data_IF_053880674657
#
_entry.id   IF_053880674657
#
_cell.length_a   1.000
_cell.length_b   1.000
_cell.length_c   1.000
_cell.angle_alpha   90.00
_cell.angle_beta   90.00
_cell.angle_gamma   90.00
#
_symmetry.space_group_name_H-M   'P 1'
#
loop_
_entity.id
_entity.type
_entity.pdbx_description
1 polymer ?
#
# COMPACT_ATOMS: atom_id res chain seq x y z
N UNK A 1 -5.61 -22.96 5.96
CA UNK A 1 -5.36 -22.36 4.89
C UNK A 1 -4.03 -22.45 4.61
N UNK A 2 -3.02 -23.09 3.87
CA UNK A 2 -1.51 -22.94 3.54
C UNK A 2 -1.41 -21.52 2.60
N UNK A 3 -0.44 -20.46 2.97
CA UNK A 3 -0.61 -19.45 2.79
C UNK A 3 1.40 -19.35 2.25
N UNK A 4 1.68 -19.49 1.14
CA UNK A 4 2.86 -19.34 0.31
C UNK A 4 3.05 -17.36 0.63
N UNK A 5 4.20 -17.44 1.36
CA UNK A 5 4.97 -15.95 1.89
C UNK A 5 6.07 -15.95 1.11
N UNK A 6 6.03 -14.85 0.07
CA UNK A 6 7.49 -15.34 -1.12
C UNK A 6 7.80 -13.72 -0.16
N UNK A 7 9.16 -13.70 0.31
CA UNK A 7 9.93 -12.61 0.89
C UNK A 7 9.69 -12.41 2.21
N UNK A 8 11.08 -12.72 3.46
CA UNK A 8 11.10 -12.59 4.96
C UNK A 8 11.70 -11.79 5.33
N UNK A 9 11.33 -10.32 4.37
CA UNK A 9 12.28 -9.45 4.80
C UNK A 9 11.58 -8.81 5.99
N UNK A 10 11.90 -7.09 6.11
CA UNK A 10 10.88 -6.50 7.33
C UNK A 10 9.43 -6.61 7.22
N UNK A 11 8.59 -6.46 5.67
CA UNK A 11 7.35 -6.68 5.72
C UNK A 11 7.15 -8.12 5.81
N UNK A 12 7.76 -8.94 5.05
CA UNK A 12 7.63 -10.38 5.44
C UNK A 12 7.47 -11.04 6.53
N UNK A 13 8.30 -10.76 7.82
CA UNK A 13 8.22 -11.38 8.90
C UNK A 13 7.36 -10.45 9.75
N UNK A 14 6.13 -9.33 9.45
CA UNK A 14 5.24 -8.76 9.72
C UNK A 14 3.96 -9.94 9.04
N UNK A 15 3.81 -10.23 7.75
CA UNK A 15 2.68 -11.17 7.44
C UNK A 15 3.00 -12.41 7.79
N UNK A 16 4.22 -12.48 7.88
CA UNK A 16 4.28 -14.02 9.13
C UNK A 16 3.87 -13.91 10.21
N UNK A 17 3.88 -13.21 11.32
CA UNK A 17 3.56 -13.25 12.39
C UNK A 17 1.86 -12.97 12.70
N UNK A 18 0.97 -12.49 11.18
CA UNK A 18 -0.38 -11.92 11.25
C UNK A 18 -1.13 -13.71 10.73
N UNK A 19 -0.24 -14.25 9.68
CA UNK A 19 -0.77 -15.09 9.43
C UNK A 19 -0.74 -16.34 10.29
N UNK A 20 0.17 -16.49 11.06
CA UNK A 20 0.46 -17.50 12.89
C UNK A 20 -0.79 -16.72 13.60
N UNK A 21 -0.54 -15.53 13.48
CA UNK A 21 -1.83 -15.46 14.47
C UNK A 21 -3.17 -15.30 14.03
N UNK A 22 -3.59 -15.79 12.86
CA UNK A 22 -4.91 -15.78 11.65
C UNK A 22 -4.88 -17.56 11.98
N UNK A 23 -4.13 -18.23 12.36
CA UNK A 23 -4.22 -19.59 12.79
C UNK A 23 -4.12 -20.32 11.45
N UNK A 24 -3.59 -19.74 10.13
CA UNK A 24 -3.27 -20.02 9.47
C UNK A 24 -1.93 -20.66 9.25
N UNK A 25 -1.47 -21.67 7.90
CA UNK A 25 0.04 -22.58 8.00
C UNK A 25 1.04 -21.47 6.60
N UNK A 26 1.93 -20.69 7.21
CA UNK A 26 2.55 -20.07 6.36
C UNK A 26 4.15 -21.42 5.53
N UNK A 27 4.12 -21.26 4.19
CA UNK A 27 5.10 -21.64 3.50
C UNK A 27 5.94 -20.38 3.08
N UNK A 28 7.12 -20.83 3.51
CA UNK A 28 8.30 -19.52 3.23
C UNK A 28 8.90 -19.55 2.10
N UNK A 29 8.97 -18.87 1.38
CA UNK A 29 9.99 -18.58 0.37
C UNK A 29 10.82 -17.58 0.19
N UNK A 30 12.16 -17.33 0.15
CA UNK A 30 13.27 -16.58 -0.20
C UNK A 30 14.22 -16.61 -0.03
N UNK A 31 14.96 -15.78 -1.50
CA UNK A 31 16.44 -16.62 -2.03
C UNK A 31 17.59 -16.60 -1.13
N UNK A 32 17.19 -16.03 0.28
CA UNK A 32 18.18 -15.83 1.08
C UNK A 32 17.78 -17.13 2.71
N UNK A 33 18.72 -18.38 2.53
CA UNK A 33 18.45 -19.39 3.40
C UNK A 33 18.26 -19.14 4.72
N UNK A 34 19.51 -18.22 5.39
CA UNK A 34 19.53 -17.78 6.48
C UNK A 34 17.98 -16.83 7.13
N UNK A 35 17.09 -16.72 6.42
CA UNK A 35 15.98 -16.15 6.56
C UNK A 35 14.97 -17.29 7.15
N UNK A 36 15.52 -18.05 6.48
CA UNK A 36 14.58 -19.51 7.58
C UNK A 36 13.97 -19.34 8.89
N UNK A 37 12.82 -19.67 9.41
CA UNK A 37 12.25 -19.52 10.53
C UNK A 37 11.97 -21.11 10.85
N UNK A 38 12.38 -21.19 12.05
CA UNK A 38 12.14 -22.56 12.20
C UNK A 38 10.77 -23.36 12.86
N UNK A 39 10.37 -24.09 12.32
CA UNK A 39 8.83 -24.42 12.51
C UNK A 39 7.97 -24.64 10.74
N UNK A 40 8.57 -23.54 10.06
CA UNK A 40 7.85 -23.78 8.81
C UNK A 40 8.72 -24.35 7.61
N UNK A 41 8.32 -24.89 6.57
CA UNK A 41 8.49 -25.24 5.41
C UNK A 41 8.93 -23.69 4.52
N UNK A 42 10.45 -24.20 3.99
CA UNK A 42 10.76 -23.40 3.47
C UNK A 42 11.59 -23.81 2.38
N UNK A 43 11.77 -22.86 1.38
CA UNK A 43 11.95 -22.79 -0.13
C UNK A 43 12.82 -22.06 -0.67
N UNK A 44 13.70 -21.82 -1.84
CA UNK A 44 14.38 -20.77 -1.85
C UNK A 44 13.91 -20.16 -3.38
N UNK A 45 12.91 -20.91 -3.79
CA UNK A 45 12.28 -20.51 -5.15
C UNK A 45 11.07 -21.02 -5.28
N UNK A 46 10.03 -20.40 -5.72
CA UNK A 46 8.68 -20.61 -5.47
C UNK A 46 8.73 -22.10 -6.60
N UNK A 47 8.89 -22.44 -7.70
CA UNK A 47 9.21 -23.17 -8.53
C UNK A 47 9.47 -24.70 -7.41
N UNK A 48 10.29 -24.67 -6.74
CA UNK A 48 10.30 -25.27 -5.67
C UNK A 48 9.46 -25.47 -4.64
N UNK A 49 8.42 -25.27 -4.73
CA UNK A 49 7.46 -25.07 -3.84
C UNK A 49 6.48 -26.59 -3.95
N UNK A 50 6.25 -27.73 -3.52
CA UNK A 50 5.50 -29.08 -3.74
C UNK A 50 4.59 -29.31 -3.06
N UNK A 51 4.36 -28.17 -1.90
CA UNK A 51 2.84 -28.33 -0.79
C UNK A 51 1.63 -27.78 -2.13
N UNK A 52 0.81 -28.19 -1.21
CA UNK A 52 -0.68 -27.43 -2.21
C UNK A 52 -0.49 -26.40 -1.15
N UNK A 53 -0.90 -25.13 -2.22
CA UNK A 53 -0.84 -24.07 -1.13
C UNK A 53 -2.40 -23.39 -2.09
N UNK A 54 -2.99 -22.90 -0.66
CA UNK A 54 -4.40 -22.01 -0.93
C UNK A 54 -4.21 -20.23 -1.22
N UNK A 55 -3.39 -19.74 -1.13
CA UNK A 55 -2.84 -18.40 -1.50
C UNK A 55 -1.63 -17.92 -1.27
N UNK A 56 -1.30 -17.33 -2.24
CA UNK A 56 0.22 -16.41 -1.69
C UNK A 56 0.30 -14.79 -1.39
N UNK A 57 1.34 -14.53 -0.59
CA UNK A 57 1.41 -13.18 -0.15
C UNK A 57 2.98 -13.16 -0.97
N UNK A 58 3.09 -12.18 -1.86
CA UNK A 58 4.84 -11.46 -1.76
C UNK A 58 5.10 -10.40 -1.78
N UNK A 59 6.42 -10.20 -0.82
CA UNK A 59 6.45 -8.92 -0.07
C UNK A 59 8.09 -9.06 -0.42
N UNK A 60 8.11 -9.26 -1.75
CA UNK A 60 9.45 -8.68 -2.32
C UNK A 60 9.98 -7.52 -2.53
N UNK A 61 11.10 -7.32 -3.48
CA UNK A 61 11.50 -5.70 -3.90
C UNK A 61 10.65 -5.85 -5.01
N UNK A 62 10.05 -4.15 -5.47
CA UNK A 62 9.04 -4.26 -6.55
C UNK A 62 9.40 -4.22 -7.92
N UNK A 63 10.69 -4.45 -7.77
CA UNK A 63 11.56 -4.56 -9.25
C UNK A 63 11.44 -6.36 -9.65
N UNK A 64 11.14 -6.97 -8.83
CA UNK A 64 10.74 -8.70 -8.93
C UNK A 64 9.49 -9.42 -8.67
N UNK A 65 8.08 -8.30 -8.64
CA UNK A 65 6.87 -8.43 -8.07
C UNK A 65 6.09 -9.03 -9.36
N UNK A 66 6.28 -8.55 -10.55
CA UNK A 66 5.82 -8.61 -11.57
C UNK A 66 6.02 -10.36 -12.00
N UNK A 67 7.22 -10.81 -12.26
CA UNK A 67 8.82 -11.81 -12.26
C UNK A 67 7.97 -12.89 -11.15
N UNK A 68 7.85 -12.65 -10.01
CA UNK A 68 7.45 -13.29 -8.98
C UNK A 68 6.16 -14.23 -8.67
N UNK A 69 5.20 -12.86 -9.05
CA UNK A 69 3.66 -13.32 -8.89
C UNK A 69 3.12 -14.03 -9.91
N UNK A 70 3.08 -13.07 -11.50
CA UNK A 70 2.87 -14.22 -12.85
C UNK A 70 3.01 -15.20 -12.41
N UNK A 71 3.71 -16.06 -12.39
CA UNK A 71 3.65 -17.32 -12.57
C UNK A 71 2.61 -18.47 -11.52
N UNK A 72 2.47 -17.16 -10.31
CA UNK A 72 1.31 -18.00 -9.00
C UNK A 72 -0.22 -17.61 -10.05
N UNK A 73 -0.77 -16.27 -10.31
CA UNK A 73 -1.76 -15.98 -11.07
C UNK A 73 -1.77 -16.91 -12.01
N UNK A 74 -1.24 -17.68 -13.23
CA UNK A 74 -1.13 -18.28 -14.25
C UNK A 74 -1.75 -19.77 -13.32
N UNK A 75 -1.48 -19.84 -12.53
CA UNK A 75 -1.72 -21.45 -11.69
C UNK A 75 -2.82 -20.87 -11.10
N UNK A 76 -3.73 -19.86 -11.14
CA UNK A 76 -5.08 -19.39 -10.59
C UNK A 76 -5.17 -19.46 -9.33
N UNK A 77 -3.84 -19.08 -8.66
CA UNK A 77 -3.36 -19.18 -7.29
C UNK A 77 -3.92 -17.70 -6.98
N UNK A 78 -4.69 -17.18 -6.04
CA UNK A 78 -5.17 -15.41 -5.08
C UNK A 78 -3.68 -15.16 -4.52
N UNK A 79 -3.30 -13.90 -5.01
CA UNK A 79 -2.12 -13.50 -4.35
C UNK A 79 -2.16 -11.95 -3.92
N UNK A 80 -1.76 -11.96 -2.85
CA UNK A 80 -1.79 -10.56 -1.99
C UNK A 80 -0.37 -9.96 -2.23
N UNK A 81 -0.19 -9.12 -3.15
CA UNK A 81 0.99 -8.30 -3.54
C UNK A 81 1.03 -7.20 -3.04
N UNK A 82 2.93 -6.74 -2.44
CA UNK A 82 3.13 -5.71 -1.83
C UNK A 82 3.03 -4.26 -2.84
N UNK A 83 3.00 -3.25 -2.09
CA UNK A 83 3.09 -1.82 -2.68
C UNK A 83 4.44 -1.82 -3.03
N UNK A 84 5.04 -0.87 -4.26
CA UNK A 84 4.05 -0.79 -5.45
C UNK A 84 4.12 -2.07 -6.02
N UNK A 85 3.33 -2.23 -6.54
CA UNK A 85 3.10 -3.71 -7.65
C UNK A 85 3.92 -3.66 -8.63
N UNK A 86 4.77 -2.54 -8.96
CA UNK A 86 5.27 -2.63 -10.05
C UNK A 86 6.14 -1.48 -10.40
N UNK A 87 7.54 -1.49 -11.36
CA UNK A 87 7.76 0.03 -11.36
C UNK A 87 7.84 0.71 -12.44
N UNK A 88 6.97 0.23 -13.43
CA UNK A 88 6.07 0.82 -14.24
C UNK A 88 4.85 0.54 -14.20
N UNK A 89 3.85 1.50 -15.10
CA UNK A 89 2.57 1.34 -15.64
C UNK A 89 2.50 -0.04 -16.52
N UNK A 90 3.31 0.15 -17.63
CA UNK A 90 3.48 -0.83 -18.67
C UNK A 90 3.98 -2.55 -17.66
N UNK A 91 4.96 -2.79 -16.76
CA UNK A 91 5.13 -3.39 -16.40
C UNK A 91 3.70 -4.35 -15.51
N UNK A 92 3.20 -3.46 -14.92
CA UNK A 92 2.05 -3.73 -14.12
C UNK A 92 0.80 -4.30 -14.66
N UNK A 93 0.64 -4.16 -16.47
CA UNK A 93 -0.40 -4.72 -17.35
C UNK A 93 -0.56 -6.00 -17.65
N UNK A 94 0.97 -6.75 -17.33
CA UNK A 94 1.50 -8.01 -17.30
C UNK A 94 0.88 -8.70 -16.34
N UNK A 95 0.14 -8.39 -15.47
CA UNK A 95 -0.33 -8.97 -14.12
C UNK A 95 -1.54 -8.55 -13.37
N UNK A 96 -2.23 -6.86 -14.10
CA UNK A 96 -3.52 -6.46 -13.54
C UNK A 96 -4.33 -7.28 -14.26
N UNK A 97 -4.55 -8.01 -15.35
CA UNK A 97 -5.63 -8.45 -16.18
C UNK A 97 -5.92 -9.69 -14.88
N UNK A 98 -5.26 -10.82 -13.91
CA UNK A 98 -5.61 -11.76 -13.51
C UNK A 98 -6.58 -10.98 -12.09
N UNK A 99 -7.79 -11.82 -11.87
CA UNK A 99 -8.81 -10.90 -11.27
C UNK A 99 -8.38 -11.96 -9.83
N UNK A 100 -7.64 -12.48 -9.45
CA UNK A 100 -7.13 -13.16 -8.33
C UNK A 100 -5.86 -12.45 -7.95
N UNK A 101 -5.68 -11.16 -8.22
CA UNK A 101 -4.28 -10.57 -7.59
C UNK A 101 -5.37 -9.59 -7.35
N UNK A 102 -4.32 -9.18 -5.67
CA UNK A 102 -4.81 -7.83 -4.50
C UNK A 102 -3.83 -7.32 -4.48
N UNK A 103 -3.81 -5.76 -4.43
CA UNK A 103 -2.99 -5.21 -4.05
C UNK A 103 -2.79 -4.81 -2.70
N UNK A 104 -1.72 -4.38 -1.64
CA UNK A 104 -1.35 -4.73 -0.12
C UNK A 104 -1.95 -2.85 0.13
N UNK A 105 -2.82 -2.24 -0.24
CA UNK A 105 -3.03 -0.86 0.55
C UNK A 105 -3.41 -0.77 1.88
N UNK A 106 -2.45 -1.17 2.80
CA UNK A 106 -3.24 -1.32 4.47
C UNK A 106 -3.88 -0.19 4.82
N UNK A 107 -3.85 1.26 4.30
CA UNK A 107 -4.52 2.34 4.82
C UNK A 107 -5.74 2.38 3.93
N UNK A 108 -6.08 1.79 3.44
CA UNK A 108 -7.84 1.36 3.28
C UNK A 108 -8.56 0.64 4.58
N UNK A 109 -7.96 0.28 4.89
CA UNK A 109 -8.41 -0.24 6.33
C UNK A 109 -8.61 0.25 7.64
N UNK A 110 -8.10 2.01 7.53
CA UNK A 110 -7.67 2.82 8.71
C UNK A 110 -9.23 2.80 9.01
N UNK A 111 -9.52 3.09 9.99
CA UNK A 111 -10.79 3.61 10.95
C UNK A 111 -11.55 5.38 10.29
N UNK A 112 -10.35 5.84 9.87
CA UNK A 112 -10.50 7.36 9.95
C UNK A 112 -10.98 7.73 8.78
N UNK A 113 -11.26 6.42 7.80
CA UNK A 113 -11.75 6.89 6.27
C UNK A 113 -13.12 6.80 6.23
N UNK A 114 -13.58 6.38 7.50
CA UNK A 114 -15.67 6.00 7.28
C UNK A 114 -15.84 7.69 7.34
N UNK A 115 -14.84 8.78 7.88
CA UNK A 115 -15.81 9.75 8.33
C UNK A 115 -14.95 11.07 7.55
N UNK A 116 -14.40 10.74 6.51
CA UNK A 116 -14.17 11.76 5.31
C UNK A 116 -15.45 12.32 4.77
N UNK A 117 -15.44 13.41 4.82
CA UNK A 117 -16.95 14.23 4.73
C UNK A 117 -17.36 14.08 3.07
N UNK A 118 -18.57 14.67 2.80
CA UNK A 118 -19.49 14.85 1.43
C UNK A 118 -19.37 16.17 0.87
N UNK A 119 -18.54 17.43 1.33
CA UNK A 119 -17.86 18.31 0.97
C UNK A 119 -16.48 18.87 1.70
N UNK A 120 -15.80 18.55 0.41
CA UNK A 120 -14.02 19.34 0.46
C UNK A 120 -13.80 20.72 -0.42
N UNK A 121 -13.36 21.36 0.34
CA UNK A 121 -13.16 22.96 -0.55
C UNK A 121 -11.15 23.15 -0.27
N UNK A 122 -10.59 22.13 0.11
CA UNK A 122 -9.51 22.13 0.14
C UNK A 122 -8.90 20.88 1.04
N UNK A 123 -7.93 20.21 0.23
CA UNK A 123 -6.85 19.24 1.22
C UNK A 123 -5.48 19.27 1.18
N UNK A 124 -5.00 19.46 2.45
CA UNK A 124 -3.01 18.86 2.90
C UNK A 124 -2.88 17.91 3.57
N UNK A 125 -2.13 17.17 2.66
CA UNK A 125 -1.65 15.76 3.65
C UNK A 125 -0.54 15.68 3.74
N UNK A 126 0.09 15.47 4.65
CA UNK A 126 1.31 14.99 5.14
C UNK A 126 1.67 13.51 5.53
N UNK A 127 3.01 12.80 4.77
CA UNK A 127 3.09 11.93 5.15
C UNK A 127 4.53 12.02 5.01
N UNK A 128 4.91 12.07 6.40
CA UNK A 128 6.64 12.43 6.58
C UNK A 128 6.95 10.82 7.16
N UNK A 129 7.56 9.79 7.18
CA UNK A 129 8.03 8.76 7.51
C UNK A 129 9.26 9.25 8.87
N UNK A 130 9.75 7.64 9.26
CA UNK A 130 10.76 7.86 10.02
C UNK A 130 12.41 7.56 9.70
N UNK A 131 12.06 6.09 8.22
CA UNK A 131 13.02 5.79 8.14
C UNK A 131 13.35 5.70 6.67
N UNK A 132 14.51 5.49 5.58
CA UNK A 132 14.75 5.20 4.89
C UNK A 132 13.68 4.52 3.91
N UNK A 133 12.94 4.98 2.48
CA UNK A 133 12.35 3.73 1.93
C UNK A 133 13.73 3.15 0.68
N UNK A 134 12.97 2.50 -0.20
CA UNK A 134 13.47 1.84 -1.37
C UNK A 134 13.75 2.61 -2.93
N UNK A 135 12.53 3.25 -3.01
CA UNK A 135 12.50 3.59 -4.22
C UNK A 135 12.48 5.48 -4.34
N UNK A 136 11.46 6.25 -4.03
CA UNK A 136 11.82 7.54 -3.66
C UNK A 136 10.14 7.70 -2.61
N UNK A 137 10.56 8.92 -2.00
CA UNK A 137 9.46 9.37 -0.84
C UNK A 137 8.01 9.61 -2.03
N UNK A 138 8.26 9.63 -3.08
CA UNK A 138 7.36 9.80 -4.13
C UNK A 138 6.43 8.55 -4.25
N UNK A 139 6.95 7.13 -4.74
CA UNK A 139 6.67 6.09 -4.64
C UNK A 139 6.59 5.44 -3.18
N UNK A 140 7.25 5.53 -2.40
CA UNK A 140 6.81 4.58 -1.17
C UNK A 140 6.10 5.25 -0.16
N UNK A 141 5.97 6.71 -0.44
CA UNK A 141 5.27 7.23 0.59
C UNK A 141 3.89 7.76 0.10
N UNK A 142 4.04 8.61 -1.15
CA UNK A 142 3.04 9.50 -1.99
C UNK A 142 1.75 8.22 -2.68
N UNK A 143 2.49 7.18 -2.61
CA UNK A 143 1.82 6.05 -3.24
C UNK A 143 0.68 5.64 -1.99
N UNK A 144 0.55 5.63 -0.86
CA UNK A 144 -0.52 5.75 -0.05
C UNK A 144 -1.72 6.53 -0.36
N UNK A 145 -1.34 7.80 -0.21
CA UNK A 145 -2.30 8.99 -0.27
C UNK A 145 -2.82 9.14 -1.22
N UNK A 146 -2.24 8.97 -2.45
CA UNK A 146 -2.94 9.31 -4.11
C UNK A 146 -3.55 7.74 -4.13
N UNK A 147 -3.50 6.59 -3.57
CA UNK A 147 -4.42 5.56 -3.67
C UNK A 147 -5.47 5.32 -3.29
N UNK A 148 -5.23 6.12 -1.18
CA UNK A 148 -6.60 6.62 -1.30
C UNK A 148 -7.51 7.69 -1.29
N UNK A 149 -7.09 8.77 -2.26
CA UNK A 149 -7.46 9.77 -3.08
C UNK A 149 -8.69 9.03 -4.13
N UNK A 150 -8.37 8.50 -4.47
CA UNK A 150 -9.28 7.43 -5.64
C UNK A 150 -10.09 6.47 -5.26
N UNK A 151 -10.29 6.37 -3.89
CA UNK A 151 -11.69 6.03 -2.89
C UNK A 151 -12.79 6.85 -2.78
N UNK A 152 -12.18 8.26 -2.50
CA UNK A 152 -13.18 9.64 -2.78
C UNK A 152 -13.39 10.48 -4.06
N UNK A 153 -12.88 10.57 -5.06
CA UNK A 153 -12.62 11.30 -6.07
C UNK A 153 -12.09 10.41 -7.18
N UNK A 154 -12.67 11.12 -8.36
CA UNK A 154 -12.89 10.47 -9.67
C UNK A 154 -11.59 10.57 -10.64
N UNK A 155 -11.40 11.94 -10.37
CA UNK A 155 -10.13 12.62 -11.05
C UNK A 155 -8.80 13.33 -10.18
N UNK A 156 -7.84 12.87 -10.57
CA UNK A 156 -6.51 13.37 -9.96
C UNK A 156 -5.78 13.94 -10.57
N UNK A 157 -5.14 14.99 -10.16
CA UNK A 157 -4.34 15.90 -11.63
C UNK A 157 -3.05 16.28 -10.66
N UNK A 158 -1.46 15.94 -11.12
CA UNK A 158 -0.74 16.47 -10.72
C UNK A 158 -0.30 17.65 -11.35
N UNK A 159 0.15 18.63 -10.74
CA UNK A 159 0.36 19.78 -11.45
C UNK A 159 1.56 20.47 -11.20
N UNK A 160 2.36 19.84 -10.37
CA UNK A 160 3.66 20.38 -9.43
C UNK A 160 4.24 19.65 -8.53
N UNK A 161 5.57 19.28 -8.31
CA UNK A 161 6.13 18.68 -7.75
C UNK A 161 7.46 19.26 -7.79
N UNK A 162 7.68 19.68 -6.76
CA UNK A 162 8.75 20.25 -5.62
C UNK A 162 10.32 19.00 -4.97
N UNK A 163 10.92 18.96 -5.02
CA UNK A 163 11.96 17.92 -4.39
C UNK A 163 12.92 19.21 -2.99
N UNK A 164 13.32 18.50 -2.23
CA UNK A 164 13.74 19.07 -1.35
C UNK A 164 14.12 18.05 -0.01
N UNK A 165 13.84 18.37 1.06
CA UNK A 165 14.07 17.94 2.36
C UNK A 165 12.88 17.24 2.93
N UNK A 166 11.37 17.91 2.69
CA UNK A 166 10.63 17.20 2.18
C UNK A 166 9.70 17.52 0.82
N UNK A 167 9.08 16.68 -0.11
CA UNK A 167 8.57 16.32 -1.61
C UNK A 167 7.46 17.25 -1.18
N UNK A 168 6.67 17.96 -2.09
CA UNK A 168 5.50 18.42 -2.15
C UNK A 168 5.10 18.31 -3.70
N UNK A 169 3.95 17.22 -3.28
CA UNK A 169 2.87 17.01 -4.87
C UNK A 169 1.89 18.00 -4.66
N UNK A 170 1.42 19.00 -5.53
CA UNK A 170 0.38 19.90 -5.87
C UNK A 170 -0.13 19.54 -6.90
N UNK A 171 -1.40 19.89 -6.56
CA UNK A 171 -2.91 18.76 -7.96
C UNK A 171 -4.17 19.50 -7.78
N UNK A 172 -4.92 18.82 -7.86
CA UNK A 172 -6.25 18.82 -8.06
C UNK A 172 -7.00 17.26 -7.45
N UNK A 173 -7.92 17.12 -7.04
CA UNK A 173 -9.11 16.19 -7.38
C UNK A 173 -10.19 16.93 -7.43
N UNK A 174 -10.80 16.82 -8.75
CA UNK A 174 -12.46 16.55 -8.82
C UNK A 174 -12.48 18.46 -8.86
N UNK A 175 -11.21 19.20 -9.63
CA UNK A 175 -11.53 20.76 -9.21
C UNK A 175 -10.77 21.23 -7.75
N UNK A 176 -10.87 20.36 -6.77
CA UNK A 176 -10.67 20.81 -5.49
C UNK A 176 -9.24 20.86 -5.16
N UNK A 177 -8.00 22.07 -5.20
CA UNK A 177 -7.21 21.89 -4.52
C UNK A 177 -6.36 21.07 -3.42
N UNK A 178 -5.63 20.30 -3.70
CA UNK A 178 -4.43 19.61 -2.48
C UNK A 178 -3.17 19.67 -2.90
N UNK A 179 -2.66 19.71 -1.75
CA UNK A 179 -1.17 19.78 -1.62
C UNK A 179 -0.76 17.96 -0.58
N UNK A 180 0.63 17.71 -1.19
CA UNK A 180 0.87 16.19 -0.66
C UNK A 180 2.30 16.51 -0.08
N UNK A 181 2.59 16.61 0.59
CA UNK A 181 3.88 16.62 1.56
C UNK A 181 4.99 15.32 1.87
N UNK A 182 5.43 14.62 1.83
CA UNK A 182 6.56 13.30 1.69
C UNK A 182 7.89 13.28 1.92
N UNK A 183 8.36 12.90 2.94
CA UNK A 183 9.75 12.75 3.51
C UNK A 183 10.18 11.47 3.86
N UNK A 184 10.99 10.43 3.47
CA UNK A 184 11.21 9.31 4.01
C UNK A 184 11.71 9.57 5.35
N UNK A 185 12.82 10.49 6.00
CA UNK A 185 13.17 10.88 7.39
C UNK A 185 12.90 12.25 7.34
N UNK A 186 12.12 12.60 8.39
CA UNK A 186 11.71 13.34 8.96
C UNK A 186 11.61 13.66 10.76
N UNK A 187 12.56 14.94 11.22
CA UNK A 187 12.39 14.63 12.77
C UNK A 187 11.04 14.41 13.07
N UNK A 188 9.88 15.50 12.59
CA UNK A 188 8.56 15.02 13.01
C UNK A 188 7.97 14.24 11.87
N UNK A 189 7.55 12.85 11.97
CA UNK A 189 6.75 11.81 11.64
C UNK A 189 5.22 12.25 11.80
N UNK A 190 4.51 12.25 10.56
CA UNK A 190 3.06 12.62 10.27
C UNK A 190 2.25 11.92 9.39
N UNK A 191 1.48 11.45 9.67
CA UNK A 191 0.08 10.70 8.61
C UNK A 191 -0.59 10.97 9.06
N UNK A 192 -1.22 12.34 8.22
CA UNK A 192 -2.10 13.17 8.46
C UNK A 192 -3.06 13.67 6.93
N UNK A 193 -4.45 13.54 6.92
CA UNK A 193 -5.09 14.59 5.93
C UNK A 193 -6.08 15.57 6.94
N UNK A 194 -5.82 16.75 6.64
CA UNK A 194 -5.89 18.48 6.66
C UNK A 194 -7.07 18.69 5.83
N UNK A 195 -8.44 18.70 6.24
CA UNK A 195 -9.68 18.39 5.13
C UNK A 195 -9.92 20.28 6.00
N UNK A 196 -10.10 20.86 4.37
CA UNK A 196 -11.25 22.24 4.62
C UNK A 196 -10.27 23.22 6.14
N UNK A 197 -8.78 23.11 5.62
CA UNK A 197 -8.01 24.11 6.77
C UNK A 197 -8.30 23.86 8.00
N UNK A 198 -8.59 22.45 8.01
CA UNK A 198 -8.26 21.97 9.48
C UNK A 198 -9.71 21.96 10.13
N UNK A 199 -10.72 22.22 9.85
CA UNK A 199 -11.78 21.97 10.44
C UNK A 199 -12.03 20.53 10.37
N UNK A 200 -11.75 19.34 9.52
CA UNK A 200 -11.60 18.01 9.41
C UNK A 200 -10.38 17.51 9.65
N UNK A 201 -9.59 16.79 10.21
CA UNK A 201 -7.86 16.11 10.33
C UNK A 201 -8.10 14.66 10.64
N UNK A 202 -8.04 14.22 9.73
CA UNK A 202 -7.85 12.44 9.82
C UNK A 202 -6.44 12.17 10.38
N UNK A 203 -6.08 11.50 11.64
CA UNK A 203 -4.44 11.04 11.66
C UNK A 203 -4.36 9.76 11.61
N UNK A 204 -4.24 8.72 10.49
CA UNK A 204 -4.04 7.66 9.89
C UNK A 204 -3.21 6.90 10.99
N UNK A 205 -1.95 7.67 11.32
CA UNK A 205 -1.23 6.85 12.30
C UNK A 205 -1.47 6.46 13.59
N UNK A 206 -2.74 7.53 14.24
CA UNK A 206 -3.25 7.16 15.32
C UNK A 206 -4.14 6.58 15.17
N UNK A 207 -4.86 6.08 13.69
CA UNK A 207 -6.18 5.92 13.92
C UNK A 207 -7.42 6.84 14.50
N UNK A 208 -7.18 7.98 14.75
CA UNK A 208 -7.75 9.38 15.46
C UNK A 208 -8.52 10.35 14.24
N UNK A 209 -9.46 10.62 14.48
CA UNK A 209 -10.34 11.94 13.81
C UNK A 209 -10.56 12.92 14.61
N UNK A 210 -10.25 14.08 14.38
CA UNK A 210 -10.85 15.68 15.00
C UNK A 210 -11.52 16.13 14.35
N UNK A 211 -12.45 17.03 15.14
CA UNK A 211 -13.31 18.01 14.22
C UNK A 211 -13.45 19.35 14.85
N UNK A 212 -12.43 20.12 14.54
CA UNK A 212 -12.44 21.86 15.29
C UNK A 212 -11.42 21.26 16.27
N UNK A 213 -10.57 20.81 16.38
CA UNK A 213 -10.22 20.99 17.67
C UNK A 213 -9.90 19.52 19.01
N UNK A 214 -11.86 18.83 18.22
CA UNK A 214 -12.12 17.97 19.35
C UNK A 214 -11.74 16.69 19.11
N UNK A 215 -11.53 15.67 19.48
CA UNK A 215 -11.09 14.18 19.27
C UNK A 215 -12.92 13.74 19.05
N UNK A 216 -13.26 13.41 17.84
CA UNK A 216 -14.37 12.74 17.64
C UNK A 216 -14.22 11.39 18.02
N UNK A 217 -13.13 10.59 17.20
CA UNK A 217 -13.26 8.98 16.90
C UNK A 217 -11.46 8.34 17.39
N UNK A 218 -11.97 7.39 17.70
CA UNK A 218 -10.19 7.17 18.04
C UNK A 218 -10.31 5.26 18.39
N UNK A 219 -9.84 4.75 17.31
CA UNK A 219 -10.30 3.06 17.19
C UNK A 219 -8.33 3.04 16.55
N UNK A 220 -7.69 2.57 17.62
CA UNK A 220 -6.79 1.60 16.80
C UNK A 220 -7.15 0.49 16.28
N UNK A 221 -6.33 0.30 15.24
CA UNK A 221 -6.53 -1.12 14.03
C UNK A 221 -5.38 -1.75 13.85
N UNK A 222 -5.26 -3.06 14.05
CA UNK A 222 -4.36 -3.94 13.13
C UNK A 222 -4.65 -3.67 11.60
N UNK A 223 -4.15 -2.84 10.98
CA UNK A 223 -4.87 -2.83 9.69
C UNK A 223 -4.14 -3.60 8.65
N UNK A 224 -2.99 -4.43 9.26
CA UNK A 224 -2.33 -5.24 8.59
C UNK A 224 -2.76 -6.87 8.72
N UNK A 225 -3.33 -7.31 9.89
CA UNK A 225 -4.31 -8.45 10.35
C UNK A 225 -5.77 -8.13 9.52
N UNK A 226 -6.60 -7.10 9.78
CA UNK A 226 -7.57 -7.07 8.93
C UNK A 226 -7.16 -7.32 7.18
N UNK A 227 -6.49 -6.41 6.54
CA UNK A 227 -5.97 -6.55 5.11
C UNK A 227 -5.65 -8.00 4.97
N UNK A 228 -5.25 -9.17 5.34
CA UNK A 228 -4.87 -10.52 5.32
C UNK A 228 -6.41 -10.88 5.44
N UNK A 229 -7.27 -10.43 6.66
CA UNK A 229 -8.36 -11.31 7.23
C UNK A 229 -9.40 -10.99 5.69
N UNK A 230 -9.15 -9.71 5.26
CA UNK A 230 -10.22 -9.74 4.01
C UNK A 230 -9.60 -10.42 2.75
N UNK A 231 -8.53 -10.65 2.36
CA UNK A 231 -7.86 -11.38 1.45
C UNK A 231 -8.11 -12.72 1.58
N UNK A 232 -8.01 -13.54 2.96
CA UNK A 232 -8.11 -14.59 2.58
C UNK A 232 -9.79 -15.57 2.78
N UNK A 233 -10.42 -13.86 2.85
CA UNK A 233 -12.52 -14.44 2.93
C UNK A 233 -12.52 -14.18 1.69
N UNK A 234 -11.86 -13.84 0.49
CA UNK A 234 -12.56 -12.86 -0.39
C UNK A 234 -13.44 -11.89 -0.38
N UNK A 235 -12.82 -11.03 0.88
CA UNK A 235 -13.78 -9.81 1.41
C UNK A 235 -13.04 -8.54 0.62
N UNK A 236 -12.02 -9.17 -0.07
CA UNK A 236 -10.92 -7.29 -0.16
C UNK A 236 -11.30 -6.85 -1.46
N UNK A 237 -11.32 -5.76 -1.59
CA UNK A 237 -11.70 -4.69 -2.97
C UNK A 237 -11.20 -5.04 -4.07
N UNK A 238 -12.36 -5.54 -4.77
CA UNK A 238 -11.77 -5.91 -5.65
C UNK A 238 -11.56 -5.14 -7.11
N UNK A 239 -11.89 -3.98 -6.72
CA UNK A 239 -11.08 -2.46 -7.61
C UNK A 239 -9.44 -2.37 -7.43
N UNK A 240 -8.99 -3.50 -6.46
CA UNK A 240 -7.59 -3.33 -5.59
C UNK A 240 -6.72 -3.16 -7.18
N UNK A 241 -6.61 -3.76 -7.82
CA UNK A 241 -5.86 -3.56 -9.33
C UNK A 241 -5.85 -2.42 -10.21
N UNK A 242 -7.29 -1.95 -10.49
CA UNK A 242 -7.61 -0.99 -11.08
C UNK A 242 -7.20 0.34 -10.21
N UNK A 243 -7.34 0.54 -9.15
CA UNK A 243 -7.03 1.81 -8.63
C UNK A 243 -4.93 1.70 -8.22
N UNK A 244 -4.14 0.75 -8.25
CA UNK A 244 -3.28 0.15 -8.75
C UNK A 244 -2.53 1.06 -9.83
N UNK A 245 -2.84 0.33 -10.89
CA UNK A 245 -3.24 0.56 -11.81
C UNK A 245 -3.10 2.14 -12.24
N UNK A 246 -4.21 2.94 -11.65
CA UNK A 246 -3.99 4.48 -12.34
C UNK A 246 -3.32 5.32 -11.30
N UNK A 247 -3.18 4.50 -9.72
CA UNK A 247 -1.52 4.57 -9.06
C UNK A 247 -0.33 5.28 -9.72
N UNK A 248 0.11 4.10 -10.30
CA UNK A 248 1.12 4.10 -10.86
C UNK A 248 1.26 4.95 -11.75
N UNK A 249 0.49 5.72 -13.21
CA UNK A 249 0.14 5.92 -13.82
C UNK A 249 0.59 7.96 -13.16
N UNK A 250 -0.28 7.75 -11.98
CA UNK A 250 -0.13 9.06 -11.49
C UNK A 250 1.52 9.33 -11.15
N UNK A 251 1.78 8.54 -10.19
CA UNK A 251 3.73 8.84 -10.20
C UNK A 251 4.16 8.87 -11.12
N UNK A 252 4.04 8.28 -12.43
CA UNK A 252 4.36 8.53 -13.66
C UNK A 252 4.59 9.50 -14.04
N UNK A 253 3.60 10.05 -14.26
CA UNK A 253 3.05 11.72 -14.57
C UNK A 253 3.92 12.44 -13.77
N UNK A 254 4.00 12.43 -12.13
CA UNK A 254 4.22 12.95 -11.08
C UNK A 254 5.96 13.33 -11.62
N UNK A 255 6.56 12.01 -11.67
CA UNK A 255 8.03 11.64 -12.12
C UNK A 255 8.71 12.93 -13.36
N UNK A 256 7.55 12.61 -14.65
CA UNK A 256 7.73 13.52 -15.31
C UNK A 256 8.07 14.98 -15.46
N UNK A 257 7.26 15.60 -14.23
CA UNK A 257 7.20 16.79 -13.87
C UNK A 257 8.33 17.47 -12.85
N UNK A 258 9.25 16.19 -12.83
CA UNK A 258 10.94 16.42 -12.04
C UNK A 258 12.09 17.23 -13.10
N UNK A 259 11.11 16.28 -14.13
CA UNK A 259 12.65 16.75 -15.50
C UNK A 259 12.23 17.57 -16.06
N UNK A 260 11.14 18.33 -15.76
CA UNK A 260 10.87 19.99 -16.34
C UNK A 260 11.40 21.36 -15.67
#
# INVERSE_FOLDING_TARGET
MRILLVGVGNMGRKYLTKITELGHTPILCDTDPGKRVNGFSFYCHVEEVKEQVDAAIVAIEPSQHVKVSKPLLEMGLPVLLEKPPALSYREFQEIEPYTHLYISEIETFSSCLKYFPEKVQSLSIERLGRSKGYVSPLWDLAWHDLYLLQLFFENIRITQVKTGEVWEINGEVDRIPFSLKVAWEHPAPSRKWIINEGELILDLAKEEVWVKGELLHSEPRDKLKLMIQAFLKDEFNQRSRERAKRNLSLLEEAESLLRT
#
